data_IF_752056701138
#
_entry.id   IF_752056701138
#
_cell.length_a   1.000
_cell.length_b   1.000
_cell.length_c   1.000
_cell.angle_alpha   90.00
_cell.angle_beta   90.00
_cell.angle_gamma   90.00
#
_symmetry.space_group_name_H-M   'P 1'
#
loop_
_entity.id
_entity.type
_entity.pdbx_description
1 polymer ?
#
# COMPACT_ATOMS: atom_id res chain seq x y z
N UNK A 1 -4.24 -11.81 -21.30
CA UNK A 1 -4.43 -11.01 -19.78
C UNK A 1 -3.17 -12.22 -19.24
N UNK A 2 -2.15 -11.14 -18.76
CA UNK A 2 -1.18 -11.85 -18.24
C UNK A 2 -1.37 -12.57 -16.96
N UNK A 3 -0.72 -13.75 -16.94
CA UNK A 3 -1.19 -14.48 -15.90
C UNK A 3 -0.46 -14.16 -14.24
N UNK A 4 -1.00 -13.92 -13.50
CA UNK A 4 -0.18 -13.28 -12.11
C UNK A 4 0.06 -14.47 -11.50
N UNK A 5 1.00 -14.87 -10.87
CA UNK A 5 1.25 -16.01 -10.25
C UNK A 5 1.23 -15.76 -8.30
N UNK A 6 0.31 -16.02 -7.74
CA UNK A 6 -0.29 -16.12 -6.65
C UNK A 6 0.52 -16.99 -5.80
N UNK A 7 1.24 -17.55 -6.39
CA UNK A 7 2.60 -18.28 -5.19
C UNK A 7 3.36 -17.25 -4.96
N UNK A 8 3.28 -16.13 -5.86
CA UNK A 8 4.38 -15.21 -5.46
C UNK A 8 4.17 -14.20 -4.82
N UNK A 9 2.87 -14.37 -4.13
CA UNK A 9 2.12 -13.22 -3.36
C UNK A 9 2.83 -13.06 -1.99
N UNK A 10 3.65 -12.30 -1.99
CA UNK A 10 3.79 -11.56 -0.32
C UNK A 10 3.90 -10.35 -0.02
N UNK A 11 3.90 -10.29 1.19
CA UNK A 11 3.79 -8.64 2.03
C UNK A 11 4.97 -7.93 1.78
N UNK A 12 4.71 -6.64 1.49
CA UNK A 12 5.58 -6.03 1.83
C UNK A 12 6.45 -5.46 3.10
N UNK A 13 6.84 -6.52 3.97
CA UNK A 13 7.14 -5.87 5.52
C UNK A 13 7.51 -4.51 5.07
N UNK A 14 7.50 -3.66 6.01
CA UNK A 14 8.03 -2.16 6.11
C UNK A 14 8.07 -2.07 7.65
N UNK A 15 9.41 -2.41 8.07
CA UNK A 15 10.33 -1.90 9.05
C UNK A 15 9.99 -0.51 9.36
N UNK A 16 9.27 0.29 9.48
CA UNK A 16 9.13 1.53 10.10
C UNK A 16 7.79 2.43 11.11
N UNK A 17 8.32 2.15 12.15
CA UNK A 17 7.44 2.17 13.21
C UNK A 17 7.68 3.78 12.87
N UNK A 18 7.17 4.79 12.63
CA UNK A 18 6.43 6.29 12.88
C UNK A 18 5.29 6.38 13.83
N UNK A 19 5.41 7.33 15.18
CA UNK A 19 4.62 7.35 16.39
C UNK A 19 3.24 7.38 16.16
N UNK A 20 2.46 7.55 14.74
CA UNK A 20 1.34 6.54 14.55
C UNK A 20 0.78 6.10 14.47
N UNK A 21 1.63 4.55 14.59
CA UNK A 21 1.17 3.40 14.70
C UNK A 21 -0.55 2.67 13.78
N UNK A 22 -1.49 3.35 14.67
CA UNK A 22 -2.81 2.92 14.39
C UNK A 22 -3.10 3.13 12.64
N UNK A 23 -2.59 3.92 11.74
CA UNK A 23 -2.71 4.44 10.62
C UNK A 23 -1.95 3.37 9.58
N UNK A 24 -1.16 2.73 9.77
CA UNK A 24 -0.33 1.79 9.41
C UNK A 24 -0.79 0.15 9.45
N UNK A 25 -1.27 -0.26 11.10
CA UNK A 25 -2.05 -1.53 10.52
C UNK A 25 -3.33 -1.72 10.32
N UNK A 26 -4.09 -0.84 9.54
CA UNK A 26 -5.18 -1.08 8.63
C UNK A 26 -4.69 -0.96 7.40
N UNK A 27 -3.19 -1.00 6.61
CA UNK A 27 -3.00 -0.65 5.50
C UNK A 27 -1.66 -1.90 5.68
N UNK A 28 -2.19 -2.19 4.11
CA UNK A 28 -1.20 -3.67 3.77
C UNK A 28 -0.90 -3.40 2.23
N UNK A 29 0.30 -3.69 1.91
CA UNK A 29 1.21 -3.71 0.66
C UNK A 29 1.38 -5.22 0.52
N UNK A 30 0.71 -5.62 -0.81
CA UNK A 30 1.37 -6.43 -1.28
C UNK A 30 2.10 -6.50 -2.64
N UNK A 31 3.35 -7.48 -3.22
CA UNK A 31 3.45 -8.11 -4.18
C UNK A 31 3.16 -9.12 -4.88
N UNK A 32 2.92 -9.51 -5.76
CA UNK A 32 2.76 -10.40 -6.64
C UNK A 32 3.46 -10.13 -8.36
N UNK A 33 4.08 -11.87 -8.80
CA UNK A 33 4.87 -11.89 -9.73
C UNK A 33 4.06 -11.91 -11.10
N UNK A 34 4.02 -11.10 -12.35
CA UNK A 34 3.41 -11.45 -13.31
C UNK A 34 4.29 -11.54 -14.24
N UNK A 35 4.38 -12.05 -15.65
CA UNK A 35 5.25 -12.41 -16.34
C UNK A 35 5.91 -11.06 -16.79
N UNK A 36 5.31 -9.60 -16.81
CA UNK A 36 6.00 -8.34 -17.34
C UNK A 36 6.64 -7.56 -16.46
N UNK A 37 6.68 -7.88 -15.21
CA UNK A 37 7.47 -7.65 -13.75
C UNK A 37 6.55 -8.22 -12.09
N UNK A 38 6.99 -6.98 -11.40
CA UNK A 38 6.29 -7.13 -10.12
C UNK A 38 4.79 -6.22 -10.29
N UNK A 39 3.62 -6.42 -9.83
CA UNK A 39 2.75 -6.15 -9.78
C UNK A 39 2.31 -5.86 -8.04
N UNK A 40 2.38 -4.80 -7.67
CA UNK A 40 2.02 -4.36 -5.97
C UNK A 40 0.51 -4.03 -6.12
N UNK A 41 -0.21 -4.70 -4.99
CA UNK A 41 -1.81 -4.12 -4.79
C UNK A 41 -1.68 -3.36 -3.19
N UNK A 42 -1.83 -2.07 -2.80
CA UNK A 42 -1.69 -1.36 -1.93
C UNK A 42 -3.32 -2.00 -1.30
N UNK A 43 -3.88 -1.97 -0.23
CA UNK A 43 -4.87 -1.79 0.26
C UNK A 43 -5.01 -1.24 1.57
N UNK A 44 -5.62 0.18 1.36
CA UNK A 44 -5.91 0.82 2.44
C UNK A 44 -7.09 0.45 3.08
N UNK A 45 -7.31 0.63 4.58
CA UNK A 45 -8.49 0.41 5.21
C UNK A 45 -8.23 1.50 6.06
N UNK A 46 -9.42 2.29 6.34
CA UNK A 46 -10.15 3.21 7.41
C UNK A 46 -11.29 3.57 8.02
N UNK A 47 -11.21 3.45 8.92
CA UNK A 47 -12.95 3.25 9.66
C UNK A 47 -12.67 4.63 9.95
N UNK A 48 -13.67 5.68 9.32
CA UNK A 48 -14.20 6.45 8.82
C UNK A 48 -15.18 6.71 10.05
N UNK A 49 -15.45 7.87 11.19
CA UNK A 49 -16.71 7.71 11.94
C UNK A 49 -17.40 8.94 11.09
N UNK A 50 -16.97 9.63 10.30
CA UNK A 50 -17.59 11.04 9.61
C UNK A 50 -16.96 11.25 8.45
N UNK A 51 -17.62 11.55 7.68
CA UNK A 51 -17.18 12.57 6.29
C UNK A 51 -16.10 13.67 6.66
N UNK A 52 -14.81 13.25 6.13
CA UNK A 52 -14.12 14.18 5.89
C UNK A 52 -14.02 14.95 4.38
N UNK A 53 -14.10 16.21 4.65
CA UNK A 53 -13.85 17.33 3.64
C UNK A 53 -12.79 17.01 2.75
N UNK A 54 -11.50 16.74 3.56
CA UNK A 54 -10.64 16.73 2.69
C UNK A 54 -9.78 14.94 2.39
N UNK A 55 -11.10 14.27 2.42
CA UNK A 55 -10.78 12.92 1.22
C UNK A 55 -9.54 12.89 0.39
N UNK A 56 -9.81 13.90 -0.72
CA UNK A 56 -9.13 13.75 -1.77
C UNK A 56 -7.71 14.44 -1.58
N UNK A 57 -7.12 15.28 -0.47
CA UNK A 57 -5.77 14.87 -0.30
C UNK A 57 -5.39 13.91 0.72
N UNK A 58 -5.78 13.92 1.31
CA UNK A 58 -5.75 12.18 2.26
C UNK A 58 -5.54 11.15 1.47
N UNK A 59 -6.05 10.91 0.41
CA UNK A 59 -5.58 9.95 -1.09
C UNK A 59 -4.68 10.39 -1.83
N UNK A 60 -4.03 11.50 -2.03
CA UNK A 60 -2.93 12.09 -2.39
C UNK A 60 -1.74 11.60 -1.68
N UNK A 61 -1.54 11.56 -0.56
CA UNK A 61 -0.98 11.48 0.94
C UNK A 61 -0.44 10.00 0.68
N UNK A 62 -1.69 9.07 1.03
CA UNK A 62 -1.28 7.53 0.80
C UNK A 62 -0.69 7.67 -0.87
N UNK A 63 -0.91 8.17 -1.60
CA UNK A 63 -0.42 7.74 -3.44
C UNK A 63 1.17 8.24 -3.08
N UNK A 64 1.06 8.72 -2.37
CA UNK A 64 2.55 9.59 -2.36
C UNK A 64 3.44 8.76 -1.14
N UNK A 65 3.13 8.35 -0.10
CA UNK A 65 3.77 7.53 0.89
C UNK A 65 3.98 6.23 -0.24
N UNK A 66 2.99 5.64 -0.45
CA UNK A 66 2.98 4.34 -1.67
C UNK A 66 4.30 4.81 -2.37
N UNK A 67 4.64 5.69 -3.04
CA UNK A 67 5.46 5.53 -3.91
C UNK A 67 6.72 6.08 -3.07
N UNK A 68 7.01 6.40 -2.41
CA UNK A 68 7.96 6.49 -1.29
C UNK A 68 8.38 5.32 -0.64
N UNK A 69 7.77 4.32 -0.62
CA UNK A 69 7.80 2.98 0.07
C UNK A 69 8.45 2.07 -1.09
N UNK A 70 8.09 2.63 -2.63
CA UNK A 70 8.30 1.53 -3.66
C UNK A 70 9.78 1.92 -3.87
N UNK A 71 9.95 3.00 -4.21
CA UNK A 71 11.42 3.83 -4.35
C UNK A 71 12.47 3.01 -3.37
N UNK A 72 11.80 2.48 -2.40
CA UNK A 72 13.33 2.04 -1.05
C UNK A 72 13.53 0.87 -1.64
N UNK A 73 12.16 -0.53 -2.23
CA UNK A 73 11.85 -0.96 -2.32
C UNK A 73 12.81 -1.96 -4.03
N UNK A 74 12.26 -1.05 -5.01
CA UNK A 74 12.81 -1.42 -6.38
C UNK A 74 14.66 -0.91 -6.59
#
# INVERSE_FOLDING_TARGET
>A
MNTLDFSTLETVKNQFITDDFRQREDDIIWRVRSMDGWVYVYLLIEFQSRIDRFMAVRMLTYVSLLYQELIVVA
#
